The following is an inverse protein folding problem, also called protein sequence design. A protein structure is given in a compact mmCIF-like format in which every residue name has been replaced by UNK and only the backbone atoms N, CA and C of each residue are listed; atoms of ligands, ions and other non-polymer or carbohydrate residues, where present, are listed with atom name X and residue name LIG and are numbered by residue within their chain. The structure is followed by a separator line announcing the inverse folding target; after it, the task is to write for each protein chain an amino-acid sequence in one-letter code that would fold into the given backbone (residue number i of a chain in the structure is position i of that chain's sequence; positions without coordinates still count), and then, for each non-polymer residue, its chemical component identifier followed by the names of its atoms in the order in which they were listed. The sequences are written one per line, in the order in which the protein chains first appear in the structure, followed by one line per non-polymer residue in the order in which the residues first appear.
data_IF_030372643257
#
_entry.id   IF_030372643257
#
_cell.length_a   1.000
_cell.length_b   1.000
_cell.length_c   1.000
_cell.angle_alpha   90.00
_cell.angle_beta   90.00
_cell.angle_gamma   90.00
#
_symmetry.space_group_name_H-M   'P 1'
#
loop_
_entity.id
_entity.type
_entity.pdbx_description
1 polymer ?
#
# COMPACT_ATOMS: atom_id res chain seq x y z
N UNK A 1 -0.28 14.31 -3.83
CA UNK A 1 0.56 13.58 -1.81
C UNK A 1 -0.11 13.32 -0.79
N UNK A 2 -0.79 14.16 -0.85
CA UNK A 2 -2.08 14.07 0.25
C UNK A 2 -2.67 12.90 0.71
N UNK A 3 -2.62 11.81 -0.52
CA UNK A 3 -3.87 10.98 -0.31
C UNK A 3 -3.73 9.19 -0.12
N UNK A 4 -2.69 9.72 0.61
CA UNK A 4 -1.99 8.23 1.47
C UNK A 4 -2.70 7.68 2.78
N UNK A 5 -2.85 9.15 3.43
CA UNK A 5 -3.63 9.11 4.73
C UNK A 5 -5.28 9.27 5.25
N UNK A 6 -5.57 7.85 5.60
CA UNK A 6 -6.98 7.85 5.91
C UNK A 6 -6.17 8.38 7.45
N UNK A 7 -7.27 9.03 8.41
CA UNK A 7 -7.20 9.55 9.50
C UNK A 7 -7.79 8.55 10.41
N UNK A 8 -8.28 7.66 10.66
CA UNK A 8 -8.75 6.43 11.05
C UNK A 8 -7.83 5.60 11.14
N UNK A 9 -6.94 5.28 10.12
CA UNK A 9 -5.58 4.73 10.41
C UNK A 9 -4.41 4.84 11.11
N UNK A 10 -4.54 6.71 11.47
CA UNK A 10 -3.80 7.60 11.73
C UNK A 10 -3.82 7.44 13.46
N UNK A 11 -4.91 6.89 14.37
CA UNK A 11 -5.03 7.34 15.79
C UNK A 11 -4.59 5.91 16.30
N UNK A 12 -3.89 4.93 16.41
CA UNK A 12 -3.17 3.88 16.93
C UNK A 12 -1.86 3.55 16.99
N UNK A 13 -1.24 4.04 16.26
CA UNK A 13 0.13 4.43 16.57
C UNK A 13 0.94 5.51 17.37
N UNK A 14 1.33 5.25 18.74
CA UNK A 14 2.34 6.58 19.21
C UNK A 14 3.90 6.48 18.54
N UNK A 15 3.90 6.96 17.35
CA UNK A 15 5.09 7.06 16.69
C UNK A 15 4.99 7.27 14.91
N UNK A 16 4.01 7.96 14.79
CA UNK A 16 3.61 8.04 13.21
C UNK A 16 4.16 8.28 12.20
N UNK A 17 5.48 8.76 12.58
CA UNK A 17 6.43 9.27 10.76
C UNK A 17 6.41 8.30 10.17
N UNK A 18 7.46 7.47 11.18
CA UNK A 18 8.15 6.26 10.27
C UNK A 18 7.84 5.01 9.80
N UNK A 19 6.52 4.58 10.22
CA UNK A 19 5.70 3.91 10.14
C UNK A 19 4.65 4.19 8.71
N UNK A 20 4.04 5.24 8.83
CA UNK A 20 3.68 5.71 7.20
C UNK A 20 4.87 5.67 6.29
N UNK A 21 6.10 5.88 6.37
CA UNK A 21 6.91 6.15 5.30
C UNK A 21 7.57 4.91 4.38
N UNK A 22 6.83 3.22 5.65
CA UNK A 22 7.28 2.22 5.12
C UNK A 22 5.95 1.49 4.10
N UNK A 23 5.06 2.16 4.59
CA UNK A 23 3.96 1.59 4.06
C UNK A 23 4.08 2.39 2.36
N UNK A 24 4.21 4.08 2.29
CA UNK A 24 4.36 4.23 1.13
C UNK A 24 5.54 4.08 0.23
N UNK A 25 6.59 3.69 0.72
CA UNK A 25 7.75 2.83 -0.06
C UNK A 25 7.87 1.47 -0.40
N UNK A 26 6.48 0.90 0.07
CA UNK A 26 5.87 -0.37 -0.29
C UNK A 26 5.02 -0.47 -1.88
N UNK A 27 4.22 0.71 -1.62
CA UNK A 27 3.21 1.58 -2.51
C UNK A 27 4.53 1.63 -3.88
N UNK A 28 5.13 2.59 -3.91
CA UNK A 28 6.49 3.07 -4.95
C UNK A 28 7.77 1.92 -5.35
N UNK A 29 7.60 1.01 -4.23
CA UNK A 29 8.95 -0.18 -4.80
C UNK A 29 7.70 -0.97 -5.69
N UNK A 30 5.98 -1.33 -5.21
CA UNK A 30 5.08 -1.91 -5.85
C UNK A 30 5.45 -1.73 -7.67
N UNK A 31 5.38 -0.80 -7.72
CA UNK A 31 5.01 0.41 -8.84
C UNK A 31 6.18 0.56 -9.59
N UNK A 32 7.18 0.27 -9.29
CA UNK A 32 8.96 0.45 -10.12
C UNK A 32 8.78 -1.03 -10.56
N UNK A 33 8.30 -2.19 -9.34
CA UNK A 33 8.83 -3.57 -10.01
C UNK A 33 7.62 -3.49 -10.98
N UNK A 34 6.33 -3.15 -11.13
CA UNK A 34 5.83 -3.76 -11.96
C UNK A 34 4.91 -3.07 -12.94
N UNK A 35 5.64 -1.47 -12.75
CA UNK A 35 4.93 -0.54 -13.32
C UNK A 35 3.65 -0.17 -13.65
N UNK A 36 2.71 -0.81 -12.26
CA UNK A 36 1.11 -0.63 -12.20
C UNK A 36 0.63 -0.11 -10.28
N UNK A 37 0.01 0.94 -10.22
CA UNK A 37 -0.11 0.98 -8.92
C UNK A 37 -1.19 -0.15 -8.22
N UNK A 38 -0.65 -0.32 -6.98
CA UNK A 38 -1.34 -1.42 -6.57
C UNK A 38 -3.06 -1.62 -5.95
N UNK A 39 -3.12 -0.27 -5.80
CA UNK A 39 -4.58 -0.21 -5.78
C UNK A 39 -5.10 1.17 -6.09
N UNK A 40 -4.77 1.16 -7.60
CA UNK A 40 -5.57 2.08 -8.56
C UNK A 40 -6.46 1.48 -9.64
N UNK A 41 -6.86 1.24 -10.70
CA UNK A 41 -7.51 1.11 -11.33
C UNK A 41 -7.51 1.99 -12.80
N UNK A 42 -6.97 1.66 -14.00
CA UNK A 42 -7.35 2.59 -15.22
C UNK A 42 -8.27 3.18 -15.72
N UNK A 43 -8.50 4.75 -15.86
CA UNK A 43 -9.26 5.40 -16.32
C UNK A 43 -10.06 6.19 -14.76
N UNK A 44 -11.06 6.55 -15.00
CA UNK A 44 -11.63 7.66 -14.11
C UNK A 44 -12.05 7.59 -12.75
N UNK A 45 -11.70 6.02 -12.14
CA UNK A 45 -12.50 5.57 -11.17
C UNK A 45 -11.54 5.60 -9.97
N UNK A 46 -10.78 6.26 -9.73
CA UNK A 46 -10.03 6.41 -8.65
C UNK A 46 -10.72 7.69 -7.58
N UNK A 47 -11.72 7.59 -7.16
CA UNK A 47 -11.89 8.85 -6.00
C UNK A 47 -10.91 8.14 -4.81
N UNK A 48 -10.95 9.26 -4.11
CA UNK A 48 -10.33 9.04 -2.93
C UNK A 48 -10.74 8.17 -1.76
N UNK A 49 -12.08 8.02 -2.19
CA UNK A 49 -13.12 6.98 -1.00
C UNK A 49 -12.76 5.34 -1.70
N UNK A 50 -12.75 5.34 -2.88
CA UNK A 50 -12.57 4.29 -3.47
C UNK A 50 -11.21 3.48 -3.57
N UNK A 51 -10.14 4.71 -3.33
CA UNK A 51 -8.85 3.98 -3.12
C UNK A 51 -8.79 3.71 -1.93
N UNK A 52 -9.04 4.55 -0.80
CA UNK A 52 -9.11 4.01 0.95
C UNK A 52 -9.81 3.29 0.75
N UNK A 53 -11.03 2.52 0.19
CA UNK A 53 -11.73 1.37 0.63
C UNK A 53 -10.80 -0.05 -0.16
N UNK A 54 -10.17 0.23 -1.40
CA UNK A 54 -8.75 -0.65 -2.12
C UNK A 54 -7.99 -0.89 -0.89
N UNK A 55 -7.70 0.14 -0.48
CA UNK A 55 -5.91 -0.09 0.44
C UNK A 55 -6.63 -0.99 1.79
N UNK A 56 -8.03 -0.83 2.27
CA UNK A 56 -8.53 -1.32 3.34
C UNK A 56 -9.21 -2.79 3.19
N UNK A 57 -9.53 -3.25 2.02
CA UNK A 57 -10.13 -4.44 1.27
C UNK A 57 -9.44 -5.27 0.77
N UNK A 58 -8.56 -4.79 -0.40
CA UNK A 58 -8.33 -5.85 -1.19
C UNK A 58 -6.98 -6.54 -0.95
N UNK A 59 -6.49 -7.42 -1.33
CA UNK A 59 -5.06 -7.84 -1.25
C UNK A 59 -4.48 -7.24 -2.51
N UNK A 60 -2.81 -7.16 -1.70
CA UNK A 60 -1.84 -6.70 -3.27
C UNK A 60 -1.84 -7.72 -4.42
N UNK A 61 -2.12 -7.34 -5.66
CA UNK A 61 -2.45 -7.94 -6.82
C UNK A 61 -1.10 -8.53 -7.54
N UNK A 62 -0.36 -8.93 -6.67
CA UNK A 62 0.55 -9.55 -7.20
C UNK A 62 0.68 -10.62 -8.45
N UNK A 63 2.10 -10.21 -9.33
CA UNK A 63 1.76 -10.58 -10.95
C UNK A 63 2.58 -12.33 -10.54
N UNK A 64 1.88 -12.88 -11.68
CA UNK A 64 2.22 -14.24 -11.26
C UNK A 64 3.65 -14.31 -12.05
N UNK A 65 4.53 -13.59 -12.70
CA UNK A 65 6.17 -13.74 -13.11
C UNK A 65 6.64 -12.57 -11.75
N UNK A 66 6.10 -12.59 -10.98
CA UNK A 66 7.13 -11.83 -9.43
C UNK A 66 7.43 -12.92 -8.86
N UNK A 67 8.91 -12.81 -8.40
CA UNK A 67 9.43 -13.68 -7.77
C UNK A 67 9.03 -13.95 -5.96
N UNK A 68 9.69 -14.84 -5.42
CA UNK A 68 9.10 -15.06 -3.64
C UNK A 68 9.85 -14.09 -3.31
N UNK A 69 10.88 -13.49 -3.56
CA UNK A 69 11.67 -12.51 -2.72
C UNK A 69 11.03 -11.03 -2.62
N UNK A 70 10.84 -10.93 -4.41
CA UNK A 70 10.01 -9.57 -4.61
C UNK A 70 8.74 -9.53 -3.55
N UNK A 71 7.71 -10.59 -3.93
CA UNK A 71 6.52 -10.66 -3.36
C UNK A 71 6.38 -10.48 -1.70
N UNK A 72 7.52 -11.37 -1.23
CA UNK A 72 7.68 -11.76 0.37
C UNK A 72 7.96 -10.01 1.36
N UNK A 73 8.90 -9.34 0.33
CA UNK A 73 9.36 -8.12 0.29
C UNK A 73 8.51 -6.91 0.38
N UNK A 74 7.51 -6.90 -0.78
CA UNK A 74 6.33 -6.03 -0.60
C UNK A 74 5.37 -6.23 0.25
N UNK A 75 4.95 -7.54 0.48
CA UNK A 75 4.05 -7.70 1.72
C UNK A 75 4.34 -7.21 2.89
N UNK A 76 5.47 -7.56 3.35
CA UNK A 76 6.26 -7.01 4.70
C UNK A 76 5.93 -5.55 4.88
N UNK A 77 6.05 -4.74 3.57
CA UNK A 77 6.19 -3.40 3.70
C UNK A 77 4.52 -2.83 3.48
N UNK A 78 3.81 -3.79 2.83
CA UNK A 78 2.44 -3.32 2.74
C UNK A 78 1.47 -4.08 3.81
N UNK A 79 2.12 -5.09 5.30
CA UNK A 79 1.57 -5.45 5.83
C UNK A 79 0.45 -4.12 6.82
N UNK A 80 -0.79 -4.85 6.78
CA UNK A 80 -1.81 -3.57 7.69
C UNK A 80 -1.26 -3.45 8.86
N UNK A 81 -1.14 -4.23 9.77
CA UNK A 81 -0.53 -3.80 11.11
C UNK A 81 0.87 -3.52 11.29
N UNK A 82 1.03 -2.54 11.73
CA UNK A 82 2.40 -1.59 11.83
C UNK A 82 3.53 -2.76 12.53
N UNK A 83 3.15 -3.02 13.90
CA UNK A 83 3.63 -3.80 14.42
C UNK A 83 4.25 -5.17 13.65
N UNK A 84 3.60 -5.77 12.68
CA UNK A 84 3.70 -6.94 12.13
C UNK A 84 4.45 -6.54 10.46
N UNK A 85 5.03 -4.91 10.35
CA UNK A 85 5.79 -4.70 9.17
C UNK A 85 7.40 -4.98 9.85
#
# INVERSE_FOLDING_TARGET
MELVFDPSLVAQCRGYGQCADWWSFGVIAFELLTGCSPFTVDGNQNSTEDIARRILTKKVPYPKWMDRTSRDFIGQLLNRDPKLR
#
